data_IF_672981772450
#
_entry.id   IF_672981772450
#
_cell.length_a   1.000
_cell.length_b   1.000
_cell.length_c   1.000
_cell.angle_alpha   90.00
_cell.angle_beta   90.00
_cell.angle_gamma   90.00
#
_symmetry.space_group_name_H-M   'P 1'
#
loop_
_entity.id
_entity.type
_entity.pdbx_description
1 polymer ?
#
# COMPACT_ATOMS: atom_id res chain seq x y z
N UNK A 1 8.74 42.67 -24.80
CA UNK A 1 8.27 42.13 -23.38
C UNK A 1 8.07 40.69 -23.45
N UNK A 2 8.60 39.52 -22.93
CA UNK A 2 8.06 38.40 -23.30
C UNK A 2 7.46 37.64 -22.36
N UNK A 3 6.09 37.20 -22.70
CA UNK A 3 5.47 35.62 -21.65
C UNK A 3 5.39 34.95 -22.69
N UNK A 4 6.19 33.78 -23.51
CA UNK A 4 5.99 32.85 -23.56
C UNK A 4 5.25 31.91 -23.03
N UNK A 5 4.40 31.17 -23.61
CA UNK A 5 3.67 29.77 -23.20
C UNK A 5 4.24 28.70 -23.09
N UNK A 6 4.55 28.40 -21.76
CA UNK A 6 5.14 27.28 -21.20
C UNK A 6 4.30 25.95 -21.09
N UNK A 7 3.16 26.44 -21.64
CA UNK A 7 2.49 24.92 -20.91
C UNK A 7 1.64 23.95 -22.51
N UNK A 8 2.57 23.88 -23.27
CA UNK A 8 2.09 23.24 -24.66
C UNK A 8 3.55 22.19 -25.05
N UNK A 9 4.43 21.14 -24.20
CA UNK A 9 4.85 20.17 -24.68
C UNK A 9 4.43 19.26 -23.73
N UNK A 10 3.76 18.30 -24.30
CA UNK A 10 3.26 16.99 -23.21
C UNK A 10 4.81 15.90 -23.60
N UNK A 11 5.98 16.09 -23.03
CA UNK A 11 7.22 15.10 -22.56
C UNK A 11 6.04 14.10 -22.26
N UNK A 12 5.98 13.00 -22.65
CA UNK A 12 5.33 11.39 -22.34
C UNK A 12 6.45 11.25 -20.98
N UNK A 13 8.08 10.99 -21.60
CA UNK A 13 8.94 10.76 -19.95
C UNK A 13 9.09 11.66 -19.01
N UNK A 14 8.21 12.65 -18.91
CA UNK A 14 7.89 13.46 -17.76
C UNK A 14 6.98 12.45 -16.69
N UNK A 15 6.16 12.87 -17.59
CA UNK A 15 4.64 11.64 -17.05
C UNK A 15 5.11 10.27 -16.43
N UNK A 16 5.19 9.42 -17.68
CA UNK A 16 6.09 8.06 -17.41
C UNK A 16 6.74 8.37 -15.98
N UNK A 17 8.12 9.52 -15.77
CA UNK A 17 8.99 9.62 -14.77
C UNK A 17 8.02 9.78 -13.30
N UNK A 18 7.09 10.62 -13.33
CA UNK A 18 6.15 10.75 -12.93
C UNK A 18 5.37 10.04 -12.17
N UNK A 19 4.59 8.94 -12.74
CA UNK A 19 4.09 7.32 -12.86
C UNK A 19 5.35 6.52 -11.60
N UNK A 20 6.57 6.41 -12.30
CA UNK A 20 7.32 4.91 -11.89
C UNK A 20 7.40 5.85 -10.43
N UNK A 21 8.43 6.75 -9.78
CA UNK A 21 8.09 7.56 -8.85
C UNK A 21 6.83 7.14 -8.44
N UNK A 22 5.50 7.57 -8.27
CA UNK A 22 4.39 7.19 -7.66
C UNK A 22 4.53 5.44 -7.13
N UNK A 23 4.83 4.72 -7.66
CA UNK A 23 4.52 3.64 -7.87
C UNK A 23 5.29 3.19 -6.20
N UNK A 24 3.96 2.51 -5.41
CA UNK A 24 4.57 1.84 -4.27
C UNK A 24 6.18 0.99 -4.30
N UNK A 25 6.73 0.98 -3.58
CA UNK A 25 7.82 0.11 -3.26
C UNK A 25 7.52 -1.43 -2.98
N UNK A 26 8.69 -2.43 -3.29
CA UNK A 26 8.32 -3.36 -3.37
C UNK A 26 8.15 -3.79 -1.53
N UNK A 27 8.55 -3.50 -0.63
CA UNK A 27 8.30 -3.03 0.58
C UNK A 27 6.52 -3.58 0.94
N UNK A 28 6.12 -1.56 0.27
CA UNK A 28 4.50 -1.69 0.36
C UNK A 28 3.84 -2.52 -0.59
N UNK A 29 4.12 -3.19 -1.59
CA UNK A 29 3.29 -3.76 -2.76
C UNK A 29 3.43 -5.77 -1.72
N UNK A 30 4.20 -5.75 -0.90
CA UNK A 30 4.59 -6.94 -0.05
C UNK A 30 3.08 -7.02 1.14
N UNK A 31 3.19 -5.58 1.87
CA UNK A 31 1.99 -5.47 2.45
C UNK A 31 1.12 -5.54 1.74
N UNK A 32 0.70 -4.72 0.75
CA UNK A 32 -0.69 -4.69 -0.06
C UNK A 32 -1.32 -6.25 -0.11
N UNK A 33 -0.27 -6.98 -0.86
CA UNK A 33 -0.41 -8.41 -0.74
C UNK A 33 -0.79 -9.23 0.05
N UNK A 34 0.12 -9.13 1.44
CA UNK A 34 -0.27 -9.45 2.77
C UNK A 34 -1.73 -9.62 3.34
N UNK A 35 -1.94 -7.76 3.28
CA UNK A 35 -3.36 -8.00 3.88
C UNK A 35 -4.56 -8.28 2.85
N UNK A 36 -4.43 -7.53 1.22
CA UNK A 36 -5.58 -8.57 0.14
C UNK A 36 -5.20 -10.19 0.61
N UNK A 37 -4.62 -10.75 0.95
CA UNK A 37 -4.18 -12.36 1.11
C UNK A 37 -5.22 -12.63 2.40
N UNK A 38 -5.04 -12.05 3.83
CA UNK A 38 -5.79 -12.00 4.77
C UNK A 38 -7.15 -11.48 4.78
N UNK A 39 -7.84 -10.53 4.21
CA UNK A 39 -8.89 -10.62 3.88
C UNK A 39 -9.87 -11.60 3.30
N UNK A 40 -8.94 -12.23 2.10
CA UNK A 40 -9.80 -12.95 1.72
C UNK A 40 -9.41 -14.69 2.99
N UNK A 41 -8.72 -14.65 3.38
CA UNK A 41 -9.00 -15.75 4.08
C UNK A 41 -10.17 -15.66 5.11
N UNK A 42 -10.27 -14.32 5.66
CA UNK A 42 -11.49 -14.27 6.33
C UNK A 42 -12.97 -14.08 6.07
N UNK A 43 -12.94 -14.20 4.50
CA UNK A 43 -14.55 -14.25 3.99
C UNK A 43 -14.39 -15.66 3.07
N UNK A 44 -13.34 -16.41 3.76
CA UNK A 44 -13.45 -18.20 3.02
C UNK A 44 -14.55 -18.30 3.80
N UNK A 45 -15.21 -19.80 3.15
CA UNK A 45 -15.90 -20.94 4.11
C UNK A 45 -15.25 -21.67 4.89
N UNK A 46 -15.56 -22.25 6.11
CA UNK A 46 -15.46 -22.91 7.12
C UNK A 46 -14.55 -24.70 6.27
N UNK A 47 -15.61 -24.70 5.10
CA UNK A 47 -15.17 -26.50 4.59
C UNK A 47 -13.64 -26.11 4.00
N UNK A 48 -13.08 -25.29 3.58
CA UNK A 48 -12.31 -24.90 3.05
C UNK A 48 -10.89 -24.96 3.87
N UNK A 49 -9.49 -25.84 2.74
CA UNK A 49 -8.35 -25.85 3.41
C UNK A 49 -7.80 -24.75 4.27
N UNK A 50 -8.38 -23.42 3.48
CA UNK A 50 -7.59 -22.38 3.64
C UNK A 50 -7.94 -21.86 5.56
N UNK A 51 -9.70 -21.87 5.79
CA UNK A 51 -10.42 -22.16 7.04
C UNK A 51 -9.50 -22.92 8.14
N UNK A 52 -9.08 -24.11 7.65
CA UNK A 52 -8.37 -24.84 8.65
C UNK A 52 -6.86 -24.38 9.23
N UNK A 53 -6.66 -23.67 7.78
CA UNK A 53 -5.31 -22.57 8.27
C UNK A 53 -5.22 -21.47 9.39
N UNK A 54 -6.28 -21.24 9.45
CA UNK A 54 -6.32 -19.53 10.03
C UNK A 54 -6.04 -19.63 11.69
N UNK A 55 -5.63 -20.64 12.49
CA UNK A 55 -5.15 -20.77 13.71
C UNK A 55 -4.00 -20.47 14.01
N UNK A 56 -2.87 -20.95 12.77
CA UNK A 56 -1.78 -21.07 12.34
C UNK A 56 -1.45 -19.22 11.65
N UNK A 57 -1.78 -19.01 11.13
CA UNK A 57 -2.00 -17.75 10.34
C UNK A 57 -1.91 -16.83 11.32
N UNK A 58 -3.24 -16.61 12.38
CA UNK A 58 -3.37 -15.71 13.76
C UNK A 58 -2.64 -16.07 14.38
N UNK A 59 -2.14 -16.87 15.39
CA UNK A 59 -1.41 -17.08 16.51
C UNK A 59 0.06 -17.87 16.06
N UNK A 60 1.15 -16.48 16.94
CA UNK A 60 2.51 -16.73 16.70
C UNK A 60 2.86 -18.23 17.53
N UNK A 61 2.09 -18.69 18.11
CA UNK A 61 2.64 -19.75 19.25
C UNK A 61 2.52 -20.80 18.31
N UNK A 62 2.17 -21.32 17.24
CA UNK A 62 2.42 -21.99 16.74
C UNK A 62 4.02 -21.72 15.95
N UNK A 63 4.92 -22.92 16.10
CA UNK A 63 6.20 -22.85 14.97
C UNK A 63 6.04 -22.45 14.17
N UNK A 64 4.86 -22.39 13.17
CA UNK A 64 4.67 -21.41 11.88
C UNK A 64 5.43 -20.27 11.41
N UNK A 65 5.56 -19.81 10.29
CA UNK A 65 6.44 -18.41 9.73
C UNK A 65 4.89 -17.78 9.21
N UNK A 66 3.77 -18.65 9.43
CA UNK A 66 2.55 -17.75 8.72
C UNK A 66 1.75 -16.60 9.29
N UNK A 67 2.21 -16.54 10.85
CA UNK A 67 1.74 -15.45 11.79
C UNK A 67 2.54 -14.09 11.66
N UNK A 68 3.90 -13.86 10.58
CA UNK A 68 4.34 -13.19 9.83
C UNK A 68 3.76 -12.42 9.14
N UNK A 69 2.68 -12.61 8.55
CA UNK A 69 1.55 -12.10 7.24
C UNK A 69 0.84 -11.10 8.07
N UNK A 70 0.26 -11.59 9.35
CA UNK A 70 -0.27 -10.45 10.47
C UNK A 70 0.86 -9.42 10.98
N UNK A 71 2.11 -9.23 10.74
CA UNK A 71 2.72 -8.72 11.18
C UNK A 71 2.93 -7.32 10.33
N UNK A 72 2.52 -6.75 9.51
CA UNK A 72 2.40 -6.00 8.41
C UNK A 72 1.84 -5.12 9.14
N UNK A 73 2.15 -4.01 9.04
CA UNK A 73 1.85 -2.42 9.33
C UNK A 73 0.44 -1.95 8.73
N UNK A 74 0.26 -2.94 7.46
CA UNK A 74 -0.86 -1.90 7.01
C UNK A 74 -2.01 -3.01 7.04
N UNK A 75 -1.71 -4.63 7.45
CA UNK A 75 -2.79 -5.61 7.87
C UNK A 75 -3.18 -4.65 9.40
N UNK A 76 -2.23 -4.10 10.27
CA UNK A 76 -2.52 -3.71 11.84
C UNK A 76 -3.59 -2.57 11.93
N UNK A 77 -3.52 -1.67 10.65
CA UNK A 77 -4.44 -0.78 10.76
C UNK A 77 -5.90 -1.54 9.98
N UNK A 78 -5.53 -2.33 9.12
CA UNK A 78 -6.77 -2.98 8.93
C UNK A 78 -7.77 -4.13 10.05
N UNK A 79 -7.12 -4.46 11.10
CA UNK A 79 -7.62 -5.19 12.08
C UNK A 79 -7.99 -4.18 12.93
N UNK A 80 -7.73 -3.07 13.37
CA UNK A 80 -7.72 -1.74 14.19
C UNK A 80 -9.45 -1.59 13.77
N UNK A 81 -9.02 -2.01 12.54
CA UNK A 81 -11.44 -1.59 11.81
C UNK A 81 -11.85 -3.20 11.95
N UNK A 82 -12.52 -3.40 12.64
CA UNK A 82 -13.15 -4.60 12.79
C UNK A 82 -13.19 -4.85 11.44
N UNK A 83 -13.00 -6.16 11.32
CA UNK A 83 -12.54 -7.14 10.09
C UNK A 83 -13.89 -7.06 9.40
N UNK A 84 -15.06 -7.85 10.18
CA UNK A 84 -16.30 -7.77 9.62
C UNK A 84 -16.70 -6.54 8.74
N UNK A 85 -16.35 -5.33 8.95
CA UNK A 85 -16.61 -4.56 8.63
C UNK A 85 -15.86 -3.71 7.31
N UNK A 86 -14.81 -4.43 7.20
CA UNK A 86 -13.69 -3.87 6.48
C UNK A 86 -14.30 -4.55 5.11
N UNK A 87 -14.75 -3.39 4.36
CA UNK A 87 -15.72 -3.44 3.05
C UNK A 87 -14.21 -2.91 2.02
N UNK A 88 -14.33 -3.43 0.52
CA UNK A 88 -13.49 -2.56 -0.20
C UNK A 88 -13.08 -1.59 -0.33
N UNK A 89 -14.06 -0.49 -0.21
CA UNK A 89 -13.95 0.77 -0.03
C UNK A 89 -12.86 1.44 1.36
N UNK A 90 -12.89 0.76 2.10
CA UNK A 90 -12.47 1.02 3.41
C UNK A 90 -11.04 0.72 3.32
N UNK A 91 -10.83 -0.90 2.87
CA UNK A 91 -9.59 -0.96 2.79
C UNK A 91 -8.82 -0.05 1.45
N UNK A 92 -9.73 0.46 0.31
CA UNK A 92 -8.76 1.39 -0.24
C UNK A 92 -8.54 2.88 0.08
N UNK A 93 -9.40 3.68 1.23
CA UNK A 93 -9.01 4.33 2.48
C UNK A 93 -7.83 4.15 2.80
N UNK A 94 -7.76 2.94 3.86
CA UNK A 94 -6.51 2.58 4.52
C UNK A 94 -5.36 2.33 3.85
N UNK A 95 -5.42 1.85 2.78
CA UNK A 95 -4.32 1.67 1.93
C UNK A 95 -3.43 3.17 1.63
N UNK A 96 -4.62 3.28 0.80
CA UNK A 96 -4.32 5.39 0.66
C UNK A 96 -3.48 6.04 1.52
N UNK A 97 -3.88 5.81 2.84
CA UNK A 97 -3.52 6.72 3.48
C UNK A 97 -2.29 6.47 4.25
N UNK A 98 -1.72 4.79 4.49
CA UNK A 98 -0.65 3.92 4.70
C UNK A 98 0.37 4.31 3.62
N UNK A 99 0.30 4.81 2.57
CA UNK A 99 0.74 4.93 1.31
C UNK A 99 1.22 6.09 1.30
N UNK A 100 0.14 7.14 1.36
CA UNK A 100 0.62 8.60 1.97
C UNK A 100 1.80 8.72 2.95
N UNK A 101 1.43 8.20 4.36
CA UNK A 101 2.51 8.32 4.82
C UNK A 101 3.73 7.56 4.80
N UNK A 102 4.12 6.71 4.23
CA UNK A 102 5.00 6.06 4.08
C UNK A 102 6.16 6.92 2.74
N UNK A 103 5.15 7.60 2.24
CA UNK A 103 5.80 8.67 1.14
C UNK A 103 6.06 9.70 2.01
N UNK A 104 5.48 10.19 2.23
CA UNK A 104 6.28 11.42 3.20
C UNK A 104 6.72 11.20 4.19
N UNK A 105 7.24 9.99 5.07
CA UNK A 105 8.19 9.55 5.81
C UNK A 105 9.18 9.84 4.54
N UNK A 106 8.81 9.12 3.70
CA UNK A 106 10.51 8.82 2.63
C UNK A 106 11.06 10.15 1.89
N UNK A 107 10.32 11.16 2.00
CA UNK A 107 10.60 12.65 1.58
C UNK A 107 11.12 13.45 2.63
N UNK A 108 10.48 13.25 3.81
CA UNK A 108 11.42 13.76 4.95
C UNK A 108 12.59 13.18 5.67
N UNK A 109 12.90 11.83 4.92
CA UNK A 109 14.24 11.52 5.50
C UNK A 109 14.90 12.19 4.20
N UNK A 110 16.54 12.78 5.07
CA UNK A 110 17.43 13.76 4.42
C UNK A 110 17.96 13.40 3.28
N UNK A 111 18.06 12.07 3.15
CA UNK A 111 18.58 11.20 2.34
C UNK A 111 17.89 11.40 0.67
N UNK A 112 16.80 12.25 0.61
CA UNK A 112 16.05 12.24 -0.17
C UNK A 112 15.58 13.80 -0.81
N UNK A 113 16.52 14.13 -1.21
CA UNK A 113 16.52 15.53 -1.67
C UNK A 113 16.11 15.62 -3.08
N UNK A 114 16.28 14.68 -4.27
CA UNK A 114 15.45 14.28 -5.42
C UNK A 114 14.24 14.39 -5.01
N UNK A 115 13.72 13.49 -4.28
CA UNK A 115 12.12 13.42 -4.22
C UNK A 115 11.49 15.03 -3.28
N UNK A 116 12.30 15.13 -2.78
CA UNK A 116 11.23 16.76 -1.97
C UNK A 116 10.85 17.52 -2.64
N UNK A 117 12.61 17.78 -4.36
CA UNK A 117 12.47 18.52 -5.17
C UNK A 117 11.31 18.29 -6.27
N UNK A 118 11.00 16.71 -6.28
CA UNK A 118 10.42 16.54 -7.65
C UNK A 118 9.38 16.23 -7.83
N UNK A 119 8.27 16.32 -6.22
CA UNK A 119 7.14 15.61 -5.83
C UNK A 119 6.28 16.08 -4.53
N UNK A 120 5.56 17.11 -5.32
CA UNK A 120 4.28 18.17 -4.48
C UNK A 120 3.42 17.13 -3.86
N UNK A 121 2.89 15.67 -4.65
CA UNK A 121 1.45 15.50 -3.69
C UNK A 121 2.21 14.04 -4.72
N UNK A 122 1.27 12.94 -3.35
CA UNK A 122 1.11 11.65 -3.91
C UNK A 122 -0.20 11.22 -5.00
N UNK A 123 0.19 10.91 -6.14
CA UNK A 123 -1.34 10.39 -7.03
C UNK A 123 -0.84 8.69 -7.11
N UNK A 124 -1.86 8.68 -6.56
CA UNK A 124 -2.03 6.98 -6.16
C UNK A 124 -2.32 6.96 -7.61
N UNK A 125 -1.03 5.96 -8.02
CA UNK A 125 -1.68 5.71 -9.28
C UNK A 125 -3.00 4.05 -9.65
N UNK A 126 -4.27 4.22 -10.77
CA UNK A 126 -4.99 3.55 -10.74
C UNK A 126 -4.89 1.71 -11.21
N UNK A 127 -3.34 1.48 -11.29
CA UNK A 127 -3.13 0.00 -11.80
C UNK A 127 -3.05 -0.65 -10.91
N UNK A 128 -3.32 -0.38 -9.84
CA UNK A 128 -3.11 -1.28 -8.43
C UNK A 128 -4.46 -1.63 -6.93
#
# INVERSE_FOLDING_TARGET
>A
MSTSNIWSTSRSSIKVMLHLVHQPTMKERIHILQAKFLLRTIDTPDDTLMFRLLPYIRTSTSHSQWYKLTTSPLWRLCAETDPDQLDRRKFKAIRQDYLQESFENRRADTNSILLSACRPQLVVDPIL
#
